data_IF_079785949719
#
_entry.id   IF_079785949719
#
_cell.length_a   1.000
_cell.length_b   1.000
_cell.length_c   1.000
_cell.angle_alpha   90.00
_cell.angle_beta   90.00
_cell.angle_gamma   90.00
#
_symmetry.space_group_name_H-M   'P 1'
#
loop_
_entity.id
_entity.type
_entity.pdbx_description
1 polymer ?
#
# COMPACT_ATOMS: atom_id res chain seq x y z
N UNK A 1 17.17 29.04 51.82
CA UNK A 1 16.74 28.98 50.71
C UNK A 1 16.78 27.84 49.52
N UNK A 2 16.74 26.43 49.47
CA UNK A 2 16.75 25.95 48.50
C UNK A 2 16.44 26.00 47.44
N UNK A 3 17.14 26.26 46.02
CA UNK A 3 16.62 26.45 44.73
C UNK A 3 16.44 25.35 43.76
N UNK A 4 14.74 24.90 44.10
CA UNK A 4 15.14 23.29 42.79
C UNK A 4 14.71 23.97 41.63
N UNK A 5 16.29 23.04 40.85
CA UNK A 5 15.84 23.20 39.43
C UNK A 5 15.39 22.35 38.97
N UNK A 6 13.96 22.54 38.36
CA UNK A 6 13.47 21.98 37.19
C UNK A 6 14.20 21.61 36.38
N UNK A 7 14.72 20.55 36.43
CA UNK A 7 15.14 19.70 34.87
C UNK A 7 13.95 19.49 33.74
N UNK A 8 13.35 19.82 33.04
CA UNK A 8 12.65 20.11 31.95
C UNK A 8 13.73 18.89 31.01
N UNK A 9 13.43 17.44 31.02
CA UNK A 9 13.57 16.73 30.06
C UNK A 9 12.70 17.23 28.59
N UNK A 10 12.92 17.82 27.77
CA UNK A 10 12.88 17.76 26.54
C UNK A 10 13.02 16.58 25.65
N UNK A 11 12.09 15.77 25.70
CA UNK A 11 11.85 14.65 24.90
C UNK A 11 11.50 15.17 23.51
N UNK A 12 12.25 14.66 22.50
CA UNK A 12 11.75 15.00 21.32
C UNK A 12 10.21 14.41 20.92
N UNK A 13 8.99 14.45 20.91
CA UNK A 13 7.83 14.03 20.55
C UNK A 13 8.53 14.23 19.11
N UNK A 14 8.87 13.11 18.32
CA UNK A 14 8.53 13.22 16.81
C UNK A 14 7.50 12.67 16.82
N UNK A 15 6.78 13.43 16.67
CA UNK A 15 5.02 13.73 16.06
C UNK A 15 4.92 12.55 14.89
N UNK A 16 4.70 11.55 15.14
CA UNK A 16 4.17 10.71 13.84
C UNK A 16 3.32 11.20 13.02
N UNK A 17 3.60 12.18 12.86
CA UNK A 17 2.74 13.30 11.96
C UNK A 17 3.62 13.53 10.57
N UNK A 18 4.51 13.46 11.28
CA UNK A 18 5.72 14.31 9.77
C UNK A 18 6.19 12.66 9.19
N UNK A 19 6.09 11.25 9.27
CA UNK A 19 6.24 10.19 8.46
C UNK A 19 5.35 10.64 7.46
N UNK A 20 4.35 10.69 7.28
CA UNK A 20 3.02 10.39 6.34
C UNK A 20 3.28 11.16 5.30
N UNK A 21 4.18 12.41 5.60
CA UNK A 21 4.35 13.42 3.92
C UNK A 21 6.05 13.48 3.89
N UNK A 22 6.87 12.46 4.01
CA UNK A 22 8.13 11.98 3.88
C UNK A 22 8.05 11.14 2.73
N UNK A 23 9.00 11.24 1.81
CA UNK A 23 8.83 10.20 0.13
C UNK A 23 10.11 9.50 0.57
N UNK A 24 10.37 8.29 0.30
CA UNK A 24 11.50 6.84 0.54
C UNK A 24 11.34 6.72 -0.98
N UNK A 25 13.05 6.32 -1.11
CA UNK A 25 13.45 5.91 -2.13
C UNK A 25 14.57 5.63 -2.36
N UNK A 26 15.22 4.30 -3.15
CA UNK A 26 16.59 3.97 -2.90
C UNK A 26 17.49 5.08 -3.61
N UNK A 27 18.20 5.58 -3.50
CA UNK A 27 19.61 6.07 -3.72
C UNK A 27 20.45 5.50 -4.62
N UNK A 28 21.15 5.50 -5.32
CA UNK A 28 22.70 5.25 -6.02
C UNK A 28 23.41 6.11 -6.49
N UNK A 29 24.44 6.26 -5.16
CA UNK A 29 25.83 6.70 -5.80
C UNK A 29 26.47 6.35 -6.77
N UNK A 30 27.07 6.84 -7.83
CA UNK A 30 27.63 6.32 -8.92
C UNK A 30 28.99 6.15 -9.08
N UNK A 31 29.30 6.69 -7.52
CA UNK A 31 31.14 6.90 -7.41
C UNK A 31 31.71 7.25 -5.91
N UNK A 32 31.95 5.98 -5.11
CA UNK A 32 31.48 4.61 -5.13
C UNK A 32 30.43 3.81 -5.66
N UNK A 33 29.80 3.09 -6.48
CA UNK A 33 28.46 2.57 -6.40
C UNK A 33 27.97 1.88 -5.51
N UNK A 34 27.22 2.73 -4.97
CA UNK A 34 26.44 2.13 -3.41
C UNK A 34 25.17 2.71 -3.53
N UNK A 35 24.57 1.51 -2.85
CA UNK A 35 22.46 1.87 -2.45
C UNK A 35 22.94 2.21 -1.11
N UNK A 36 21.57 2.75 -1.08
CA UNK A 36 21.19 3.24 0.28
C UNK A 36 19.77 3.67 0.13
N UNK A 37 19.23 3.53 0.93
CA UNK A 37 17.98 4.45 1.61
C UNK A 37 18.30 6.08 1.34
N UNK A 38 17.13 6.54 1.26
CA UNK A 38 17.07 7.85 0.97
C UNK A 38 15.92 8.34 1.68
N UNK A 39 15.57 9.69 1.95
CA UNK A 39 14.44 10.74 1.51
C UNK A 39 14.33 11.74 0.98
N UNK A 40 13.52 12.30 0.16
CA UNK A 40 13.58 12.89 -0.85
C UNK A 40 12.12 14.08 -0.44
N UNK A 41 12.32 15.23 -0.35
CA UNK A 41 11.67 16.06 -0.16
C UNK A 41 10.82 16.37 -1.79
N UNK A 42 9.65 16.26 -1.82
CA UNK A 42 9.39 16.30 -3.39
C UNK A 42 8.73 17.67 -3.52
N UNK A 43 8.99 18.80 -2.75
CA UNK A 43 8.89 20.28 -3.14
C UNK A 43 10.31 21.10 -3.46
N UNK A 44 11.36 20.20 -2.91
CA UNK A 44 12.57 21.02 -2.32
C UNK A 44 13.73 20.16 -3.50
N UNK A 45 13.19 19.21 -3.56
CA UNK A 45 14.19 17.75 -4.57
C UNK A 45 15.55 17.23 -3.49
N UNK A 46 15.77 18.00 -2.09
CA UNK A 46 16.99 17.86 -1.43
C UNK A 46 16.52 16.34 -0.86
N UNK A 47 17.82 15.68 -0.90
CA UNK A 47 17.84 14.20 -0.26
C UNK A 47 18.61 13.89 0.64
N UNK A 48 18.09 13.19 1.50
CA UNK A 48 18.56 13.17 2.54
C UNK A 48 19.24 11.42 2.38
N UNK A 49 20.41 11.03 2.57
CA UNK A 49 20.74 9.66 2.62
C UNK A 49 20.68 9.16 4.09
N UNK A 50 20.06 8.09 4.67
CA UNK A 50 19.64 7.46 5.42
C UNK A 50 20.76 6.40 5.53
N UNK A 51 21.29 5.83 6.56
CA UNK A 51 22.01 4.36 7.13
C UNK A 51 23.48 4.53 6.11
N UNK A 52 23.61 2.87 6.60
CA UNK A 52 24.97 2.73 5.59
C UNK A 52 24.34 2.17 4.46
N UNK A 53 25.62 1.95 3.36
CA UNK A 53 25.36 1.08 2.16
C UNK A 53 25.01 -0.46 2.25
N UNK A 54 23.72 -0.47 1.38
CA UNK A 54 22.97 -1.62 1.51
C UNK A 54 23.36 -2.73 0.41
N UNK A 55 24.33 -2.58 -0.67
CA UNK A 55 25.07 -3.10 -1.57
C UNK A 55 25.20 -2.27 -2.57
N UNK A 56 25.93 -2.84 -3.96
CA UNK A 56 25.72 -2.34 -5.22
C UNK A 56 25.12 -2.64 -6.33
N UNK A 57 23.83 -3.35 -5.98
CA UNK A 57 23.28 -3.71 -7.12
C UNK A 57 21.50 -3.12 -6.65
N UNK A 58 20.82 -2.86 -7.40
CA UNK A 58 19.53 -2.99 -7.35
C UNK A 58 18.81 -3.52 -8.25
N UNK A 59 18.07 -4.69 -8.12
CA UNK A 59 16.97 -5.36 -9.37
C UNK A 59 16.18 -4.63 -9.12
N UNK A 60 15.27 -3.67 -10.13
CA UNK A 60 14.01 -2.87 -9.98
C UNK A 60 13.16 -3.76 -10.40
N UNK A 61 12.50 -4.65 -9.74
CA UNK A 61 11.34 -5.59 -9.53
C UNK A 61 10.43 -5.61 -8.36
N UNK A 62 10.36 -4.39 -8.11
CA UNK A 62 9.40 -3.35 -7.10
C UNK A 62 9.86 -2.97 -6.15
N UNK A 63 9.38 -2.29 -5.49
CA UNK A 63 9.23 -2.05 -3.96
C UNK A 63 7.93 -1.97 -2.91
N UNK A 64 7.90 -1.98 -1.76
CA UNK A 64 6.98 -1.67 -1.11
C UNK A 64 7.47 -1.06 0.39
N UNK A 65 6.54 -0.33 0.77
CA UNK A 65 6.38 0.05 2.25
C UNK A 65 5.50 -0.78 3.21
N UNK A 66 6.15 -0.98 4.04
CA UNK A 66 5.53 -1.73 5.25
C UNK A 66 5.20 -0.43 6.33
N UNK A 67 4.06 0.22 6.62
CA UNK A 67 3.94 1.18 7.61
C UNK A 67 3.65 0.52 9.07
N UNK A 68 3.97 -0.36 9.43
CA UNK A 68 3.29 -1.34 11.02
C UNK A 68 4.70 -1.32 11.23
N UNK A 69 5.43 -1.76 10.76
CA UNK A 69 6.81 -1.90 11.16
C UNK A 69 7.95 -0.59 10.54
N UNK A 70 7.36 0.11 9.71
CA UNK A 70 8.38 1.29 9.54
C UNK A 70 9.54 0.52 8.84
N UNK A 71 9.25 -0.30 7.44
CA UNK A 71 10.25 -1.26 6.60
C UNK A 71 10.22 -0.19 5.21
N UNK A 72 11.00 -0.34 4.06
CA UNK A 72 10.81 -0.40 3.17
C UNK A 72 11.67 -1.72 2.67
N UNK A 73 10.87 -2.26 1.64
CA UNK A 73 11.35 -3.80 1.05
C UNK A 73 11.61 -3.48 -0.31
N UNK A 74 13.15 -3.98 -0.59
CA UNK A 74 12.97 -4.05 -2.34
C UNK A 74 13.81 -5.67 -2.34
N UNK A 75 13.74 -5.65 -3.64
CA UNK A 75 14.79 -7.32 -3.98
C UNK A 75 15.63 -6.66 -4.45
N UNK A 76 17.03 -7.29 -4.33
CA UNK A 76 18.26 -7.37 -4.84
C UNK A 76 18.98 -9.27 -5.08
N UNK A 77 19.08 -8.83 -5.87
CA UNK A 77 19.05 -10.80 -6.82
C UNK A 77 17.85 -11.45 -5.75
N UNK A 78 18.40 -12.51 -5.55
CA UNK A 78 17.76 -13.22 -5.15
C UNK A 78 17.52 -13.24 -3.59
N UNK A 79 17.45 -12.24 -2.81
CA UNK A 79 17.40 -11.81 -1.36
C UNK A 79 16.15 -10.83 -1.33
N UNK A 80 15.25 -11.35 -0.68
CA UNK A 80 14.47 -9.69 0.19
C UNK A 80 15.46 -8.63 1.22
N UNK A 81 15.43 -7.84 1.01
CA UNK A 81 15.85 -6.53 1.84
C UNK A 81 14.94 -5.45 2.21
N UNK A 82 14.87 -6.00 3.90
CA UNK A 82 13.79 -5.03 4.52
C UNK A 82 14.95 -3.79 5.13
N UNK A 83 14.70 -2.69 4.92
CA UNK A 83 15.02 -1.48 5.69
C UNK A 83 14.93 -0.23 6.72
N UNK A 84 14.86 -0.23 7.69
CA UNK A 84 14.38 0.51 8.63
C UNK A 84 14.56 1.74 8.23
N UNK A 85 12.94 2.90 8.15
CA UNK A 85 12.73 3.61 7.62
C UNK A 85 13.23 4.96 8.14
N UNK A 86 13.73 4.96 9.70
CA UNK A 86 14.13 5.82 10.61
C UNK A 86 15.75 6.21 10.77
N UNK A 87 16.85 5.01 9.84
CA UNK A 87 17.43 5.08 10.03
C UNK A 87 18.55 4.36 8.87
N UNK A 88 17.93 4.01 8.03
CA UNK A 88 18.24 2.92 6.77
C UNK A 88 19.47 2.09 7.00
N UNK A 89 18.99 1.02 8.01
CA UNK A 89 19.78 -0.24 8.67
C UNK A 89 18.89 -1.22 8.17
N UNK A 90 20.09 -2.15 7.28
CA UNK A 90 19.05 -3.40 7.20
C UNK A 90 18.64 -3.75 8.32
N UNK A 91 17.26 -4.67 8.09
CA UNK A 91 16.36 -5.19 9.25
C UNK A 91 16.39 -6.86 8.83
N UNK A 92 16.04 -7.21 7.83
CA UNK A 92 16.03 -8.18 7.17
C UNK A 92 16.42 -8.37 6.06
N UNK A 93 17.60 -9.51 5.74
CA UNK A 93 17.64 -10.21 4.60
C UNK A 93 17.88 -11.66 4.33
N UNK A 94 16.69 -11.88 3.57
CA UNK A 94 16.24 -13.44 3.35
C UNK A 94 16.09 -13.55 1.41
N UNK A 95 16.97 -14.75 1.82
CA UNK A 95 16.96 -15.73 -0.19
C UNK A 95 15.76 -16.06 -0.26
N UNK A 96 15.21 -15.39 -1.62
CA UNK A 96 14.04 -15.56 -2.31
C UNK A 96 13.50 -17.29 -2.50
N UNK A 97 12.39 -17.62 -2.30
CA UNK A 97 12.85 -19.22 -2.46
C UNK A 97 10.95 -19.32 -3.08
N UNK A 98 11.55 -19.20 -3.92
CA UNK A 98 10.57 -19.17 -5.83
C UNK A 98 9.81 -20.86 -5.86
N UNK A 99 8.38 -20.94 -6.13
CA UNK A 99 7.53 -22.64 -6.68
C UNK A 99 8.15 -23.66 -7.02
N UNK A 100 8.87 -22.57 -8.57
CA UNK A 100 9.96 -23.13 -9.33
C UNK A 100 11.22 -21.92 -10.10
N UNK A 101 12.28 -22.93 -9.75
CA UNK A 101 13.70 -22.40 -10.28
C UNK A 101 13.94 -21.83 -11.12
N UNK A 102 12.85 -21.16 -12.22
CA UNK A 102 12.76 -20.88 -13.67
C UNK A 102 11.63 -19.86 -13.63
N UNK A 103 11.19 -19.37 -12.19
CA UNK A 103 10.61 -18.18 -12.46
C UNK A 103 10.98 -17.05 -11.59
N UNK A 104 10.09 -15.72 -11.82
CA UNK A 104 10.56 -14.65 -11.44
C UNK A 104 9.04 -14.06 -10.42
N UNK A 105 9.54 -13.20 -9.33
CA UNK A 105 8.66 -12.68 -8.26
C UNK A 105 9.40 -11.36 -8.48
N UNK A 106 7.87 -10.30 -9.68
CA UNK A 106 7.76 -9.03 -9.60
C UNK A 106 6.64 -7.88 -9.23
N UNK A 107 6.72 -7.05 -9.27
CA UNK A 107 6.06 -6.36 -9.20
C UNK A 107 4.95 -5.78 -7.98
N UNK A 108 5.42 -6.52 -6.71
CA UNK A 108 5.07 -6.27 -5.31
C UNK A 108 4.48 -5.74 -4.49
N UNK A 109 3.56 -5.41 -3.71
CA UNK A 109 2.88 -4.36 -3.26
C UNK A 109 2.68 -5.02 -2.04
N UNK A 110 2.82 -4.35 -0.54
CA UNK A 110 2.33 -4.58 0.76
C UNK A 110 0.56 -4.22 0.48
N UNK A 111 -0.11 -5.24 1.28
CA UNK A 111 -1.47 -4.59 1.20
C UNK A 111 -1.69 -4.51 3.06
N UNK A 112 -2.31 -3.01 3.13
CA UNK A 112 -2.32 -2.88 4.48
C UNK A 112 -3.54 -3.19 5.19
N UNK A 113 -4.50 -4.09 4.60
CA UNK A 113 -5.75 -4.37 4.89
C UNK A 113 -5.06 -5.90 5.79
N UNK A 114 -4.51 -6.70 5.10
CA UNK A 114 -3.98 -7.99 5.85
C UNK A 114 -2.70 -8.04 5.83
N UNK A 115 -1.89 -7.10 5.86
CA UNK A 115 -0.70 -7.16 5.94
C UNK A 115 0.74 -7.83 5.52
N UNK A 116 -0.27 -8.39 4.00
CA UNK A 116 0.58 -9.44 2.91
C UNK A 116 0.75 -8.63 2.06
N UNK A 117 2.30 -9.10 1.95
CA UNK A 117 2.90 -9.12 0.28
C UNK A 117 2.31 -9.42 -0.62
N UNK A 118 1.88 -9.01 -1.89
CA UNK A 118 1.34 -9.52 -3.08
C UNK A 118 2.41 -9.22 -4.14
N UNK A 119 2.42 -10.10 -4.94
CA UNK A 119 2.84 -9.73 -6.77
C UNK A 119 2.94 -10.72 -7.44
N UNK A 120 3.56 -10.68 -8.42
CA UNK A 120 3.22 -11.34 -9.69
C UNK A 120 4.45 -12.44 -9.78
N UNK A 121 4.23 -13.90 -9.22
CA UNK A 121 4.91 -14.86 -10.19
C UNK A 121 4.80 -15.35 -11.58
N UNK A 122 5.90 -15.07 -12.01
CA UNK A 122 6.09 -15.29 -13.94
C UNK A 122 6.89 -16.11 -13.95
N UNK A 123 6.69 -17.30 -15.30
CA UNK A 123 7.51 -17.92 -15.71
C UNK A 123 7.25 -18.68 -16.95
N UNK A 124 8.18 -18.89 -17.69
CA UNK A 124 8.22 -19.38 -19.28
C UNK A 124 7.93 -21.00 -19.46
N UNK A 125 7.04 -21.22 -19.95
CA UNK A 125 6.95 -22.72 -19.78
C UNK A 125 6.83 -23.29 -21.33
N UNK A 126 7.83 -23.80 -21.62
CA UNK A 126 8.27 -24.71 -22.96
C UNK A 126 7.50 -26.03 -23.24
N UNK A 127 6.00 -26.13 -24.37
CA UNK A 127 5.05 -27.63 -25.05
C UNK A 127 6.42 -28.15 -25.36
N UNK A 128 6.85 -29.17 -25.26
CA UNK A 128 7.47 -30.18 -25.87
C UNK A 128 7.06 -30.68 -26.90
N UNK A 129 5.52 -30.93 -27.47
CA UNK A 129 5.13 -31.32 -28.18
C UNK A 129 4.44 -30.42 -29.11
N UNK A 130 4.40 -29.35 -28.87
CA UNK A 130 4.02 -27.99 -30.02
C UNK A 130 5.19 -27.42 -30.60
N UNK A 131 6.78 -27.53 -29.08
CA UNK A 131 6.96 -26.32 -29.53
C UNK A 131 7.26 -25.13 -29.50
N UNK A 132 6.03 -25.01 -28.93
CA UNK A 132 5.95 -23.04 -28.30
C UNK A 132 5.82 -22.80 -26.71
N UNK A 133 6.62 -21.74 -26.78
CA UNK A 133 6.56 -21.22 -25.18
C UNK A 133 5.54 -20.51 -24.75
N UNK A 134 5.04 -20.44 -23.71
CA UNK A 134 3.67 -19.86 -23.62
C UNK A 134 4.22 -18.76 -21.85
N UNK A 135 3.91 -17.58 -21.30
CA UNK A 135 3.93 -17.32 -20.01
C UNK A 135 2.89 -18.10 -18.64
N UNK A 136 3.25 -18.15 -17.90
CA UNK A 136 2.28 -18.57 -17.00
C UNK A 136 2.82 -17.10 -15.88
N UNK A 137 1.23 -16.80 -15.63
CA UNK A 137 1.32 -15.65 -15.03
C UNK A 137 0.90 -15.70 -13.64
N UNK A 138 0.83 -15.68 -12.08
CA UNK A 138 -0.05 -16.09 -11.49
C UNK A 138 -0.02 -14.64 -10.07
N UNK A 139 -1.09 -14.40 -9.51
CA UNK A 139 -0.82 -13.84 -8.15
C UNK A 139 -0.23 -14.77 -7.18
N UNK A 140 0.58 -14.15 -6.27
CA UNK A 140 1.31 -14.67 -5.01
C UNK A 140 1.46 -14.08 -4.13
N UNK A 141 2.26 -14.55 -2.67
CA UNK A 141 2.16 -13.91 -1.43
C UNK A 141 3.66 -14.11 -1.38
N UNK A 142 4.35 -12.99 -0.82
CA UNK A 142 5.90 -13.50 -0.47
C UNK A 142 5.38 -13.40 1.33
N UNK A 143 6.18 -14.11 1.69
CA UNK A 143 6.83 -14.30 3.20
C UNK A 143 8.02 -13.61 3.53
N UNK A 144 8.12 -12.35 4.16
CA UNK A 144 9.63 -12.08 4.33
C UNK A 144 9.81 -11.94 5.52
N UNK A 145 9.89 -13.13 6.03
CA UNK A 145 10.59 -13.58 7.24
C UNK A 145 11.58 -14.92 6.76
N UNK A 146 10.76 -15.84 6.21
CA UNK A 146 11.05 -17.50 5.24
C UNK A 146 11.79 -16.80 3.79
N UNK A 147 11.16 -15.76 2.97
CA UNK A 147 11.59 -15.89 1.81
C UNK A 147 10.65 -16.68 0.90
N UNK A 148 9.60 -17.22 1.16
CA UNK A 148 9.08 -18.07 0.57
C UNK A 148 7.94 -17.32 -0.05
N UNK A 149 7.95 -17.64 -1.21
CA UNK A 149 6.19 -17.41 -2.47
C UNK A 149 5.67 -18.19 -2.53
N UNK A 150 4.37 -18.37 -2.47
CA UNK A 150 3.33 -18.88 -2.57
C UNK A 150 2.29 -18.62 -3.40
N UNK A 151 2.11 -19.71 -4.35
CA UNK A 151 1.00 -18.86 -5.38
C UNK A 151 -0.59 -18.84 -4.79
N UNK A 152 -1.17 -17.74 -5.08
CA UNK A 152 -3.00 -18.22 -4.89
C UNK A 152 -3.49 -18.46 -6.03
N UNK A 153 -2.93 -17.64 -7.15
CA UNK A 153 -3.87 -18.16 -8.42
C UNK A 153 -3.62 -19.57 -8.90
N UNK A 154 -4.92 -20.60 -8.80
CA UNK A 154 -4.87 -21.64 -9.15
C UNK A 154 -4.38 -22.06 -10.54
N UNK A 155 -4.64 -20.87 -11.72
CA UNK A 155 -3.98 -21.07 -13.04
C UNK A 155 -3.59 -19.89 -13.46
N UNK A 156 -3.07 -19.75 -14.81
CA UNK A 156 -2.36 -18.64 -15.37
C UNK A 156 -3.56 -17.59 -15.26
N UNK A 157 -3.62 -16.24 -15.30
CA UNK A 157 -3.98 -14.88 -15.29
C UNK A 157 -4.11 -14.54 -16.14
N UNK A 158 -2.54 -14.53 -16.71
CA UNK A 158 -2.07 -13.51 -18.27
C UNK A 158 -0.79 -14.35 -18.55
N UNK A 159 -0.10 -13.97 -19.82
CA UNK A 159 0.60 -14.45 -20.45
C UNK A 159 1.96 -13.85 -20.57
N UNK A 160 1.33 -12.38 -20.35
CA UNK A 160 2.62 -11.09 -20.19
C UNK A 160 2.37 -10.52 -19.43
N UNK A 161 3.40 -9.31 -19.21
CA UNK A 161 2.81 -8.16 -18.07
C UNK A 161 3.59 -6.74 -19.13
N UNK A 162 3.07 -6.29 -18.64
CA UNK A 162 3.76 -4.56 -18.88
C UNK A 162 4.39 -4.25 -17.35
N UNK A 163 5.92 -3.55 -17.19
CA UNK A 163 6.43 -2.82 -16.51
C UNK A 163 5.94 -1.51 -15.85
N UNK A 164 5.05 -1.63 -16.63
CA UNK A 164 3.77 -0.19 -15.94
C UNK A 164 3.20 0.23 -14.89
N UNK A 165 3.81 -0.84 -13.92
CA UNK A 165 3.56 -0.49 -12.19
C UNK A 165 2.10 -1.59 -12.03
N UNK A 166 2.29 -1.41 -10.88
CA UNK A 166 1.02 -2.88 -10.36
C UNK A 166 0.33 -1.40 -8.77
N UNK A 167 -0.92 -1.86 -8.60
CA UNK A 167 -1.71 -1.39 -7.49
C UNK A 167 -2.44 -2.78 -7.08
N UNK A 168 -2.57 -2.15 -5.51
CA UNK A 168 -4.09 -2.73 -4.47
C UNK A 168 -5.31 -1.68 -4.39
N UNK A 169 -5.98 -1.92 -4.48
CA UNK A 169 -7.60 -1.62 -3.80
C UNK A 169 -7.66 -2.67 -2.58
N UNK A 170 -7.59 -2.33 -1.32
CA UNK A 170 -7.38 -2.88 -0.12
C UNK A 170 -8.54 -3.07 0.51
N UNK A 171 -9.32 -2.06 -0.04
CA UNK A 171 -11.13 -2.33 0.34
C UNK A 171 -11.91 -3.06 -0.58
N UNK A 172 -11.52 -3.89 -1.95
CA UNK A 172 -12.17 -4.76 -2.49
C UNK A 172 -11.24 -5.95 -2.33
N UNK A 173 -9.22 -5.93 -1.89
CA UNK A 173 -8.97 -6.66 -1.90
C UNK A 173 -8.73 -7.66 -3.16
N UNK A 174 -8.47 -6.23 -4.29
CA UNK A 174 -7.86 -6.62 -5.48
C UNK A 174 -6.57 -5.92 -5.94
N UNK A 175 -5.78 -6.86 -6.38
CA UNK A 175 -4.31 -6.61 -7.31
C UNK A 175 -4.34 -6.18 -8.76
N UNK A 176 -3.99 -5.23 -9.26
CA UNK A 176 -4.31 -4.84 -10.32
C UNK A 176 -2.93 -4.78 -11.13
N UNK A 177 -2.83 -5.04 -12.24
CA UNK A 177 -1.56 -4.95 -13.42
C UNK A 177 -1.66 -4.98 -14.95
N UNK A 178 -1.00 -4.73 -15.81
CA UNK A 178 -1.67 -4.31 -16.77
C UNK A 178 -1.02 -5.42 -17.69
N UNK A 179 -1.77 -6.23 -18.51
CA UNK A 179 -1.43 -7.52 -19.26
C UNK A 179 -2.07 -7.28 -20.82
N UNK A 180 -1.19 -7.14 -21.88
CA UNK A 180 -2.07 -7.15 -23.29
C UNK A 180 -3.12 -6.18 -23.58
N UNK A 181 -2.82 -4.83 -22.76
CA UNK A 181 -3.70 -3.38 -23.37
C UNK A 181 -5.35 -3.54 -22.52
N UNK A 182 -5.29 -4.98 -21.20
CA UNK A 182 -5.85 -5.10 -20.32
C UNK A 182 -5.45 -4.91 -19.13
N UNK A 183 -6.44 -3.67 -18.28
CA UNK A 183 -6.34 -3.46 -16.55
C UNK A 183 -6.88 -5.17 -15.90
N UNK A 184 -5.79 -5.87 -15.80
CA UNK A 184 -6.07 -7.25 -14.82
C UNK A 184 -6.30 -6.82 -13.29
N UNK A 185 -7.33 -7.15 -12.93
CA UNK A 185 -7.99 -7.04 -11.41
C UNK A 185 -7.93 -8.72 -11.13
N UNK A 186 -7.07 -9.05 -10.15
CA UNK A 186 -7.07 -10.32 -9.67
C UNK A 186 -7.94 -10.23 -8.21
N UNK A 187 -8.57 -11.13 -7.56
CA UNK A 187 -9.08 -11.26 -6.28
C UNK A 187 -7.83 -11.97 -5.31
N UNK A 188 -7.27 -10.86 -4.13
CA UNK A 188 -6.36 -11.41 -3.23
C UNK A 188 -6.67 -12.58 -2.34
N UNK A 189 -8.21 -12.91 -2.14
CA UNK A 189 -8.50 -14.03 -1.21
C UNK A 189 -8.40 -15.48 -2.35
N UNK A 190 -8.48 -15.84 -3.33
CA UNK A 190 -8.00 -16.69 -4.14
C UNK A 190 -7.67 -16.69 -5.67
N UNK A 191 -7.30 -15.51 -6.11
CA UNK A 191 -6.33 -15.34 -7.23
C UNK A 191 -7.17 -15.42 -8.55
N UNK A 192 -8.41 -15.72 -8.42
CA UNK A 192 -9.24 -15.69 -9.32
C UNK A 192 -9.19 -14.32 -10.11
N UNK A 193 -9.16 -14.19 -11.59
CA UNK A 193 -9.81 -13.05 -12.22
C UNK A 193 -10.59 -12.41 -11.48
N UNK A 194 -10.70 -11.44 -10.93
CA UNK A 194 -11.90 -10.10 -10.87
C UNK A 194 -12.53 -9.23 -11.59
N UNK A 195 -11.72 -8.98 -12.78
CA UNK A 195 -11.75 -7.79 -13.59
C UNK A 195 -10.78 -7.66 -14.75
N UNK A 196 -11.20 -7.63 -16.18
CA UNK A 196 -10.34 -7.48 -16.86
C UNK A 196 -10.49 -6.78 -18.33
N UNK A 197 -11.26 -5.54 -18.23
CA UNK A 197 -11.74 -5.17 -19.21
C UNK A 197 -10.38 -4.07 -19.97
N UNK A 198 -10.56 -4.05 -21.18
CA UNK A 198 -9.40 -3.42 -22.38
C UNK A 198 -9.60 -1.92 -21.71
N UNK A 199 -8.38 -1.41 -21.92
CA UNK A 199 -7.96 -0.05 -21.71
C UNK A 199 -8.49 1.12 -22.93
N UNK A 200 -9.38 1.84 -22.67
CA UNK A 200 -9.72 2.35 -23.34
C UNK A 200 -9.20 3.89 -23.21
N UNK A 201 -8.59 4.70 -24.20
CA UNK A 201 -8.05 5.85 -23.96
C UNK A 201 -8.73 7.36 -24.98
N UNK A 202 -9.97 7.65 -24.76
CA UNK A 202 -10.74 8.43 -25.89
C UNK A 202 -10.17 9.88 -26.19
N UNK A 203 -9.14 10.29 -25.55
CA UNK A 203 -8.47 10.90 -26.00
C UNK A 203 -7.20 11.14 -27.05
N UNK A 204 -6.91 9.80 -27.02
CA UNK A 204 -6.57 9.04 -28.46
C UNK A 204 -4.39 9.06 -27.89
N UNK A 205 -4.24 9.62 -26.42
CA UNK A 205 -3.30 8.53 -26.28
C UNK A 205 -3.10 7.21 -26.28
N UNK A 206 -1.69 6.58 -26.72
CA UNK A 206 -0.50 5.45 -26.98
C UNK A 206 -0.81 4.84 -25.86
N UNK A 207 -0.81 4.72 -24.66
CA UNK A 207 -0.63 4.25 -23.11
C UNK A 207 -1.11 4.76 -22.40
N UNK A 208 -1.44 3.84 -21.24
CA UNK A 208 -1.88 4.36 -19.78
C UNK A 208 -0.67 3.56 -19.03
N UNK A 209 0.64 4.31 -18.19
CA UNK A 209 1.17 3.66 -17.36
C UNK A 209 1.32 4.24 -15.83
N UNK A 210 2.13 3.29 -15.35
CA UNK A 210 2.68 4.10 -13.74
C UNK A 210 1.55 4.53 -13.00
N UNK A 211 0.59 3.49 -13.13
CA UNK A 211 -0.63 3.84 -11.97
C UNK A 211 -0.82 3.57 -10.70
N UNK A 212 -1.16 4.05 -10.10
CA UNK A 212 -1.29 3.93 -8.43
C UNK A 212 -2.87 4.37 -8.17
N UNK A 213 -3.64 3.42 -6.73
CA UNK A 213 -4.60 3.51 -6.37
C UNK A 213 -4.41 4.69 -5.35
N UNK A 214 -5.74 5.46 -4.90
CA UNK A 214 -6.13 6.79 -4.53
C UNK A 214 -6.90 5.80 -3.84
N UNK A 215 -6.68 6.09 -2.29
CA UNK A 215 -7.42 6.02 -1.16
C UNK A 215 -8.53 7.15 -0.77
N UNK A 216 -8.16 8.21 -1.12
CA UNK A 216 -9.40 9.24 -1.11
C UNK A 216 -10.57 9.03 -1.92
N UNK A 217 -10.34 9.21 -2.77
CA UNK A 217 -11.25 9.19 -4.04
C UNK A 217 -11.69 7.05 -4.78
N UNK A 218 -11.03 6.39 -4.44
CA UNK A 218 -10.72 5.09 -4.62
C UNK A 218 -10.70 4.75 -6.03
N UNK A 219 -10.14 5.68 -6.59
CA UNK A 219 -10.16 5.97 -7.86
C UNK A 219 -8.31 5.24 -8.30
N UNK A 220 -7.76 4.85 -9.76
CA UNK A 220 -6.53 4.31 -9.67
C UNK A 220 -6.30 5.43 -10.92
N UNK A 221 -5.04 6.29 -10.44
CA UNK A 221 -4.55 7.65 -11.07
C UNK A 221 -2.87 6.91 -12.09
N UNK A 222 -3.15 7.45 -13.14
CA UNK A 222 -1.97 6.92 -13.93
C UNK A 222 -1.67 8.06 -15.01
N UNK A 223 -0.43 7.47 -16.04
CA UNK A 223 -0.03 8.85 -16.48
C UNK A 223 -0.40 8.03 -18.36
N UNK A 224 -1.18 9.26 -19.26
CA UNK A 224 -2.19 9.34 -20.49
C UNK A 224 -0.56 9.18 -21.25
N UNK A 225 0.46 8.61 -22.18
CA UNK A 225 1.66 8.74 -22.96
C UNK A 225 1.23 9.03 -24.30
N UNK A 226 1.47 9.79 -24.76
CA UNK A 226 1.20 10.14 -26.47
C UNK A 226 2.68 10.09 -27.27
N UNK A 227 3.25 8.58 -27.50
CA UNK A 227 4.84 8.62 -28.29
C UNK A 227 4.36 9.81 -29.70
N UNK A 228 3.17 9.71 -30.25
CA UNK A 228 3.26 10.97 -31.70
C UNK A 228 3.54 12.15 -31.57
N UNK A 229 2.97 12.92 -30.56
CA UNK A 229 3.04 14.28 -30.21
C UNK A 229 4.07 14.51 -28.94
N UNK A 230 4.92 13.94 -28.33
CA UNK A 230 5.58 13.97 -26.84
C UNK A 230 4.86 14.58 -25.97
N UNK A 231 3.48 14.07 -25.97
CA UNK A 231 2.62 14.65 -24.67
C UNK A 231 1.85 13.54 -23.64
N UNK A 232 2.19 14.30 -22.55
CA UNK A 232 1.75 13.53 -21.26
C UNK A 232 1.07 14.02 -20.72
N UNK A 233 -0.18 13.16 -20.41
CA UNK A 233 -1.40 14.24 -19.12
C UNK A 233 -1.60 12.53 -17.73
N UNK A 234 -1.95 13.76 -16.64
CA UNK A 234 -2.58 12.58 -15.64
C UNK A 234 -3.98 12.17 -16.15
N UNK A 235 -4.23 10.72 -15.84
CA UNK A 235 -5.81 10.60 -16.06
C UNK A 235 -5.96 9.51 -14.76
N UNK A 236 -7.34 9.43 -15.01
CA UNK A 236 -7.99 8.08 -13.94
C UNK A 236 -8.57 7.19 -14.54
N UNK A 237 -8.49 5.92 -14.15
CA UNK A 237 -9.01 4.24 -15.08
C UNK A 237 -10.05 4.40 -14.18
N UNK A 238 -11.64 4.14 -15.02
CA UNK A 238 -12.35 3.42 -14.23
C UNK A 238 -12.24 1.82 -14.39
N UNK A 239 -11.93 0.76 -13.12
CA UNK A 239 -11.45 -0.42 -12.84
C UNK A 239 -12.31 -1.44 -13.52
N UNK A 240 -14.06 -1.04 -14.20
CA UNK A 240 -14.96 -1.39 -14.52
C UNK A 240 -14.73 -1.95 -15.72
N UNK A 241 -14.80 -0.78 -16.52
CA UNK A 241 -14.89 -0.79 -17.63
C UNK A 241 -13.52 -0.41 -18.26
N UNK A 242 -11.98 -0.05 -18.01
CA UNK A 242 -11.10 -0.14 -18.35
C UNK A 242 -10.99 1.61 -19.30
N UNK A 243 -11.82 2.27 -18.61
CA UNK A 243 -11.69 3.93 -20.05
C UNK A 243 -11.45 4.60 -18.75
N UNK A 244 -10.25 5.19 -19.76
CA UNK A 244 -9.31 6.12 -18.92
C UNK A 244 -9.59 7.78 -19.16
N UNK A 245 -9.79 8.59 -18.13
CA UNK A 245 -10.74 9.82 -18.34
C UNK A 245 -9.55 10.84 -17.71
N UNK A 246 -8.33 11.50 -19.04
CA UNK A 246 -7.71 12.42 -18.82
C UNK A 246 -8.07 13.63 -17.94
N UNK A 247 -7.48 14.02 -17.02
CA UNK A 247 -7.40 15.07 -16.57
C UNK A 247 -7.13 16.36 -17.18
N UNK A 248 -7.63 17.87 -17.07
CA UNK A 248 -7.43 18.78 -18.35
C UNK A 248 -6.02 18.93 -18.79
N UNK A 249 -5.27 19.56 -17.90
CA UNK A 249 -4.29 19.51 -18.08
C UNK A 249 -2.98 18.71 -19.08
N UNK A 250 -2.41 18.92 -19.83
CA UNK A 250 -1.22 18.18 -20.87
C UNK A 250 -0.39 18.82 -20.60
N UNK A 251 0.82 18.11 -20.94
CA UNK A 251 2.20 18.46 -19.91
C UNK A 251 3.11 18.08 -21.14
N UNK A 252 3.73 18.95 -21.68
CA UNK A 252 5.20 18.82 -22.74
C UNK A 252 6.16 17.73 -22.09
N UNK A 253 6.82 16.68 -22.36
CA UNK A 253 7.85 16.21 -21.71
C UNK A 253 8.57 15.80 -22.84
N UNK A 254 9.89 16.09 -23.11
CA UNK A 254 10.64 15.18 -24.17
C UNK A 254 11.08 13.87 -24.17
N UNK A 255 10.73 13.54 -23.20
CA UNK A 255 11.21 12.26 -22.60
C UNK A 255 10.16 11.96 -21.34
N UNK A 256 10.26 10.74 -21.66
CA UNK A 256 9.49 9.77 -20.43
C UNK A 256 9.95 8.53 -20.15
N UNK A 257 10.75 8.55 -18.89
CA UNK A 257 11.20 6.84 -18.25
C UNK A 257 10.41 6.63 -17.34
N UNK A 258 10.35 5.21 -17.52
CA UNK A 258 8.92 4.48 -16.99
C UNK A 258 10.08 3.43 -15.49
N UNK A 259 11.12 4.32 -15.54
CA UNK A 259 12.08 3.70 -14.24
C UNK A 259 11.85 3.84 -12.91
N UNK A 260 10.62 4.69 -12.84
CA UNK A 260 10.26 4.55 -10.87
C UNK A 260 9.18 4.44 -11.06
N UNK A 261 8.21 3.78 -9.53
CA UNK A 261 7.01 3.71 -9.32
C UNK A 261 6.45 5.12 -9.21
N UNK A 262 5.32 5.11 -9.49
CA UNK A 262 4.08 6.08 -8.82
C UNK A 262 4.19 6.29 -7.63
N UNK A 263 3.58 7.50 -7.08
CA UNK A 263 2.80 7.52 -5.50
C UNK A 263 2.06 8.45 -5.12
N UNK A 264 0.96 8.22 -4.35
CA UNK A 264 0.22 9.29 -4.24
C UNK A 264 0.49 10.17 -2.71
N UNK A 265 -0.16 11.04 -2.56
CA UNK A 265 0.36 11.79 -1.78
C UNK A 265 -1.67 12.06 -1.53
N UNK A 266 -1.76 11.51 -0.65
CA UNK A 266 -3.67 11.13 -0.33
C UNK A 266 -4.13 12.71 0.38
N UNK A 267 -2.83 12.95 1.70
CA UNK A 267 -3.07 14.45 1.47
C UNK A 267 -3.38 15.59 1.25
N UNK A 268 -2.63 15.84 0.29
CA UNK A 268 -2.16 16.94 -0.66
C UNK A 268 -2.91 16.97 -2.15
N UNK A 269 -3.39 15.63 -2.16
CA UNK A 269 -4.32 15.29 -3.52
C UNK A 269 -2.82 15.24 -4.58
N UNK A 270 -1.50 14.53 -4.75
CA UNK A 270 -0.68 15.21 -5.83
C UNK A 270 -0.27 13.54 -6.11
N UNK A 271 -0.20 13.23 -7.34
CA UNK A 271 0.22 12.01 -7.63
C UNK A 271 1.87 11.92 -8.01
N UNK A 272 2.99 11.86 -7.88
CA UNK A 272 4.25 12.37 -7.93
C UNK A 272 4.90 11.19 -9.02
N UNK A 273 5.51 11.17 -9.98
CA UNK A 273 6.46 10.19 -10.60
C UNK A 273 7.92 11.34 -11.14
N UNK A 274 8.85 9.78 -11.14
CA UNK A 274 10.25 10.52 -11.97
C UNK A 274 9.91 10.52 -13.46
N UNK A 275 10.83 11.49 -14.06
CA UNK A 275 11.06 11.62 -15.60
C UNK A 275 12.03 12.28 -16.05
N UNK A 276 12.85 12.20 -16.91
CA UNK A 276 13.54 12.29 -17.78
C UNK A 276 14.14 13.56 -18.60
N UNK A 277 14.89 14.33 -18.83
CA UNK A 277 14.94 15.41 -20.27
C UNK A 277 15.71 14.80 -21.21
N UNK A 278 15.89 15.51 -22.07
CA UNK A 278 17.20 15.18 -22.88
C UNK A 278 18.72 15.12 -22.98
N UNK A 279 18.86 15.82 -21.57
CA UNK A 279 19.99 15.62 -21.34
C UNK A 279 20.47 14.48 -20.05
N UNK A 280 19.56 13.52 -19.52
CA UNK A 280 19.46 12.47 -19.00
C UNK A 280 19.62 13.13 -17.46
N UNK A 281 19.22 14.36 -17.47
CA UNK A 281 18.62 15.16 -15.85
C UNK A 281 17.37 14.71 -15.74
N UNK A 282 17.18 14.09 -14.14
CA UNK A 282 16.29 13.06 -13.32
C UNK A 282 15.21 14.33 -12.67
N UNK A 283 14.01 14.24 -13.19
CA UNK A 283 13.26 15.55 -12.51
C UNK A 283 12.17 14.19 -11.71
N UNK A 284 11.87 15.12 -10.19
CA UNK A 284 10.50 14.66 -10.07
C UNK A 284 9.84 15.38 -10.12
N UNK A 285 8.52 14.93 -10.40
CA UNK A 285 7.18 16.04 -10.63
C UNK A 285 5.98 15.51 -10.03
N UNK A 286 5.37 16.24 -9.45
CA UNK A 286 4.04 16.22 -8.58
C UNK A 286 2.91 16.81 -9.82
N UNK A 287 2.13 15.94 -9.86
CA UNK A 287 0.60 16.21 -10.72
C UNK A 287 -0.14 16.72 -9.54
N UNK A 288 -0.92 17.48 -9.73
CA UNK A 288 -2.19 17.77 -8.90
C UNK A 288 -3.70 16.47 -9.53
N UNK A 289 -4.42 15.83 -8.61
CA UNK A 289 -4.99 14.73 -8.72
C UNK A 289 -6.69 15.12 -8.89
N UNK A 290 -7.02 16.85 -9.22
CA UNK A 290 -7.95 17.40 -9.04
C UNK A 290 -8.06 18.03 -10.85
N UNK A 291 -6.90 18.35 -11.42
CA UNK A 291 -7.05 18.47 -12.70
C UNK A 291 -5.70 18.33 -13.76
N UNK A 292 -5.02 17.61 -12.90
CA UNK A 292 -3.88 17.33 -13.98
C UNK A 292 -2.46 18.26 -14.03
N UNK A 293 -2.61 19.66 -13.18
CA UNK A 293 -1.71 20.71 -13.25
C UNK A 293 -0.42 20.26 -12.63
N UNK A 294 0.66 21.08 -12.71
CA UNK A 294 1.96 20.82 -12.22
C UNK A 294 1.95 21.40 -10.80
N UNK A 295 2.49 20.95 -10.11
CA UNK A 295 2.56 21.63 -8.57
C UNK A 295 3.81 21.52 -8.18
N UNK A 296 4.53 20.11 -8.58
CA UNK A 296 6.06 20.50 -8.44
C UNK A 296 6.61 19.80 -9.36
N UNK A 297 7.68 20.26 -9.99
CA UNK A 297 8.75 19.87 -10.40
C UNK A 297 10.04 20.16 -10.37
N UNK A 298 10.94 19.21 -10.06
CA UNK A 298 12.08 19.14 -9.28
C UNK A 298 13.09 18.85 -9.71
N UNK A 299 14.24 19.69 -10.06
CA UNK A 299 15.63 18.79 -10.30
C UNK A 299 16.06 17.95 -9.38
N UNK A 300 16.73 16.61 -9.63
CA UNK A 300 16.89 15.74 -8.49
C UNK A 300 18.96 15.98 -9.14
N UNK A 301 19.53 15.61 -7.69
CA UNK A 301 21.20 15.79 -8.13
C UNK A 301 21.29 14.83 -9.40
N UNK A 302 22.24 15.32 -10.18
CA UNK A 302 22.87 14.60 -10.98
C UNK A 302 24.10 13.14 -10.44
N UNK A 303 23.96 13.40 -9.70
CA UNK A 303 25.25 12.70 -8.82
C UNK A 303 24.65 10.89 -8.72
N UNK A 304 23.18 10.37 -8.68
CA UNK A 304 22.40 9.62 -8.27
C UNK A 304 21.74 9.12 -9.29
N UNK A 305 21.19 7.94 -9.09
CA UNK A 305 20.17 7.41 -9.45
C UNK A 305 19.09 7.09 -8.66
N UNK A 306 17.56 7.22 -8.14
CA UNK A 306 16.67 7.20 -7.91
C UNK A 306 16.13 5.92 -8.63
N UNK A 307 15.24 4.91 -7.33
CA UNK A 307 14.24 3.97 -7.75
C UNK A 307 13.40 4.30 -6.85
N UNK A 308 12.02 3.78 -7.65
CA UNK A 308 10.77 3.17 -6.79
C UNK A 308 10.74 4.27 -5.31
N UNK A 309 10.27 5.26 -5.47
CA UNK A 309 9.47 5.96 -4.37
C UNK A 309 8.26 5.66 -4.24
N UNK A 310 8.38 5.57 -2.76
CA UNK A 310 7.14 5.32 -2.48
C UNK A 310 6.66 5.88 -1.22
N UNK A 311 5.55 6.22 -0.65
CA UNK A 311 5.52 6.97 0.34
C UNK A 311 4.38 6.01 1.27
N UNK A 312 4.80 6.42 3.08
CA UNK A 312 3.74 5.30 3.81
C UNK A 312 2.68 5.07 3.55
N UNK A 313 1.92 6.46 3.67
CA UNK A 313 0.28 7.37 3.71
C UNK A 313 0.31 6.96 2.16
N UNK A 314 1.06 6.61 0.60
CA UNK A 314 0.59 6.25 -0.24
C UNK A 314 0.02 5.05 -0.67
N UNK A 315 0.07 3.78 0.51
CA UNK A 315 -0.15 2.90 0.32
C UNK A 315 -1.72 2.05 1.51
N UNK A 316 -2.87 3.50 1.02
CA UNK A 316 -3.99 3.65 2.43
C UNK A 316 -4.20 2.64 3.20
N UNK A 317 -2.88 3.35 4.15
CA UNK A 317 -2.74 2.73 5.79
C UNK A 317 -3.78 3.09 6.69
N UNK A 318 -4.01 2.06 6.98
CA UNK A 318 -5.34 1.88 7.94
C UNK A 318 -6.86 1.87 7.01
N UNK A 319 -6.39 1.55 5.57
CA UNK A 319 -7.82 1.12 4.84
C UNK A 319 -8.39 -0.21 5.92
N UNK A 320 -9.80 -0.56 5.63
CA UNK A 320 -10.42 -1.70 5.92
C UNK A 320 -10.89 -2.54 4.91
N UNK A 321 -11.22 -3.57 4.43
CA UNK A 321 -11.38 -4.30 3.20
C UNK A 321 -13.49 -4.22 3.59
N UNK A 322 -13.94 -3.59 2.71
CA UNK A 322 -15.07 -3.48 2.23
C UNK A 322 -15.96 -4.94 1.57
N UNK A 323 -14.68 -6.27 1.62
CA UNK A 323 -15.34 -7.00 1.46
C UNK A 323 -14.97 -7.91 2.07
N UNK A 324 -15.83 -8.79 2.48
CA UNK A 324 -15.60 -9.95 3.47
C UNK A 324 -14.66 -11.32 2.63
N UNK A 325 -13.22 -12.05 3.08
CA UNK A 325 -12.70 -13.09 2.75
C UNK A 325 -14.43 -14.29 2.29
N UNK A 326 -14.37 -14.74 1.01
CA UNK A 326 -15.09 -15.81 0.35
C UNK A 326 -14.94 -17.23 1.71
N UNK A 327 -13.46 -17.39 1.49
CA UNK A 327 -13.05 -18.67 2.00
C UNK A 327 -13.72 -18.26 3.73
N UNK A 328 -13.92 -17.67 4.63
CA UNK A 328 -13.79 -16.93 6.18
C UNK A 328 -15.76 -17.49 5.70
N UNK A 329 -16.44 -17.11 4.72
CA UNK A 329 -17.97 -17.27 5.13
C UNK A 329 -18.36 -18.43 5.23
N UNK A 330 -17.66 -19.61 5.18
CA UNK A 330 -17.87 -21.51 4.88
C UNK A 330 -17.68 -21.68 6.94
N UNK A 331 -17.13 -20.54 7.80
CA UNK A 331 -17.61 -20.60 8.86
C UNK A 331 -18.32 -19.23 9.38
N UNK A 332 -19.43 -19.28 8.92
CA UNK A 332 -20.54 -18.24 9.66
C UNK A 332 -19.62 -18.69 11.27
N UNK A 333 -19.55 -17.64 12.06
CA UNK A 333 -19.13 -17.36 12.72
C UNK A 333 -20.30 -17.90 13.61
N UNK A 334 -20.60 -18.66 14.01
CA UNK A 334 -22.02 -18.82 14.98
C UNK A 334 -21.48 -18.08 16.65
N UNK A 335 -21.07 -17.07 16.37
CA UNK A 335 -20.95 -16.41 17.79
C UNK A 335 -21.70 -15.21 17.79
N UNK A 336 -22.92 -15.02 18.33
CA UNK A 336 -23.87 -14.53 18.32
C UNK A 336 -23.53 -13.53 19.65
N UNK A 337 -24.04 -12.14 19.45
CA UNK A 337 -23.72 -11.16 20.56
C UNK A 337 -24.58 -10.10 20.07
N UNK A 338 -25.84 -9.26 21.51
CA UNK A 338 -26.36 -8.38 22.03
C UNK A 338 -26.06 -7.72 23.21
N UNK A 339 -26.28 -6.68 23.25
CA UNK A 339 -26.38 -6.47 24.84
C UNK A 339 -27.78 -5.66 25.09
N UNK A 340 -28.92 -5.97 25.81
CA UNK A 340 -29.82 -5.10 26.66
C UNK A 340 -29.50 -4.68 28.24
N UNK A 341 -30.57 -4.00 28.27
CA UNK A 341 -31.16 -3.18 27.60
C UNK A 341 -30.31 -1.79 26.47
N UNK A 342 -30.75 -1.43 25.68
CA UNK A 342 -30.06 -0.41 25.09
C UNK A 342 -31.04 0.14 24.40
N UNK A 343 -31.18 1.42 24.64
CA UNK A 343 -30.90 2.15 25.93
C UNK A 343 -31.10 1.73 27.13
N UNK A 344 -29.45 2.52 27.94
CA UNK A 344 -30.26 2.12 29.40
C UNK A 344 -29.22 3.08 30.37
N UNK A 345 -29.79 3.34 31.34
CA UNK A 345 -29.73 4.38 32.25
C UNK A 345 -28.32 3.86 33.55
N UNK A 346 -28.17 2.37 33.97
CA UNK A 346 -26.90 1.73 34.56
C UNK A 346 -26.58 0.27 34.19
N UNK A 347 -27.49 -0.65 34.00
CA UNK A 347 -26.74 -1.82 33.79
C UNK A 347 -27.01 -2.06 32.26
N UNK A 348 -25.77 -3.00 31.72
CA UNK A 348 -25.94 -3.48 30.55
C UNK A 348 -25.81 -5.14 30.79
N UNK A 349 -27.05 -5.79 30.07
CA UNK A 349 -26.59 -7.39 29.94
C UNK A 349 -26.20 -7.71 28.74
N UNK A 350 -24.57 -8.44 28.70
CA UNK A 350 -24.33 -9.04 27.61
C UNK A 350 -24.78 -10.65 26.83
N UNK A 351 -25.09 -10.31 26.15
CA UNK A 351 -25.49 -11.92 25.72
C UNK A 351 -24.73 -12.40 24.93
N UNK A 352 -23.83 -13.60 24.84
CA UNK A 352 -22.67 -13.92 24.12
C UNK A 352 -23.10 -15.41 24.03
N UNK A 353 -23.07 -16.58 22.87
CA UNK A 353 -22.58 -18.00 23.01
C UNK A 353 -21.70 -18.19 23.22
N UNK A 354 -20.48 -17.53 23.43
CA UNK A 354 -19.01 -17.86 23.56
C UNK A 354 -18.51 -16.59 24.54
N UNK A 355 -17.53 -17.37 25.25
CA UNK A 355 -16.46 -16.71 26.71
C UNK A 355 -16.20 -15.15 25.78
N UNK A 356 -16.49 -14.74 26.82
CA UNK A 356 -15.33 -12.94 26.75
C UNK A 356 -14.70 -12.64 27.16
N UNK A 357 -13.16 -12.45 26.59
CA UNK A 357 -12.02 -12.44 27.41
C UNK A 357 -11.90 -10.81 28.01
N UNK A 358 -12.51 -9.77 26.80
CA UNK A 358 -12.26 -8.54 27.18
C UNK A 358 -13.25 -7.88 26.48
N UNK A 359 -13.65 -6.77 27.45
CA UNK A 359 -14.58 -5.62 27.33
C UNK A 359 -13.15 -4.01 27.27
N UNK A 360 -13.68 -3.02 25.92
CA UNK A 360 -13.82 -1.53 26.11
C UNK A 360 -14.80 -1.06 25.49
N UNK A 361 -14.82 0.22 26.61
CA UNK A 361 -15.72 1.21 25.73
C UNK A 361 -15.05 2.49 25.40
N UNK A 362 -15.61 2.76 24.36
CA UNK A 362 -14.90 4.12 23.51
C UNK A 362 -16.72 5.06 23.55
N UNK A 363 -15.73 6.28 24.15
CA UNK A 363 -16.91 7.50 23.67
C UNK A 363 -16.43 7.70 22.04
N UNK A 364 -17.83 8.20 21.60
CA UNK A 364 -17.37 8.98 19.73
C UNK A 364 -16.38 9.81 19.89
N UNK A 365 -15.90 10.63 20.67
CA UNK A 365 -14.66 11.12 20.11
C UNK A 365 -13.61 10.23 19.83
N UNK A 366 -13.69 8.96 20.19
CA UNK A 366 -12.23 7.81 20.10
C UNK A 366 -11.18 8.27 21.15
N UNK A 367 -11.41 8.98 21.84
CA UNK A 367 -10.13 9.50 23.10
C UNK A 367 -10.11 8.54 24.39
N UNK A 368 -11.65 8.32 24.82
CA UNK A 368 -11.91 7.62 25.93
C UNK A 368 -11.98 6.09 25.45
N UNK A 369 -11.16 5.28 26.01
CA UNK A 369 -11.06 4.04 26.07
C UNK A 369 -10.84 3.87 27.72
N UNK A 370 -12.47 3.03 28.37
CA UNK A 370 -12.30 2.23 29.34
C UNK A 370 -12.05 0.78 29.13
N UNK A 371 -11.43 0.05 29.74
CA UNK A 371 -11.37 -1.34 30.02
C UNK A 371 -12.61 -1.17 31.02
N UNK A 372 -13.99 -2.17 30.66
CA UNK A 372 -14.34 -2.80 31.45
C UNK A 372 -14.75 -4.23 32.06
N UNK A 373 -14.42 -4.24 33.78
CA UNK A 373 -15.17 -5.39 34.00
C UNK A 373 -17.10 -5.93 33.84
N UNK A 374 -17.19 -7.15 33.57
CA UNK A 374 -17.95 -7.72 33.88
C UNK A 374 -18.28 -8.13 35.16
N UNK A 375 -19.27 -8.58 35.86
CA UNK A 375 -19.74 -9.42 36.71
C UNK A 375 -19.82 -10.90 36.18
N UNK A 376 -20.24 -11.74 37.73
CA UNK A 376 -20.60 -13.45 36.95
C UNK A 376 -22.01 -13.15 36.26
N UNK A 377 -22.64 -12.43 36.11
CA UNK A 377 -23.73 -12.62 35.82
C UNK A 377 -23.87 -11.97 33.82
N UNK A 378 -22.78 -11.83 33.53
CA UNK A 378 -22.41 -11.03 32.26
C UNK A 378 -23.19 -9.28 32.01
N UNK A 379 -22.97 -8.61 33.45
CA UNK A 379 -23.35 -7.25 33.17
C UNK A 379 -22.27 -6.78 33.62
N UNK A 380 -22.72 -5.39 32.25
CA UNK A 380 -21.85 -4.11 33.08
C UNK A 380 -22.51 -3.14 33.51
N UNK A 381 -21.64 -2.38 34.49
CA UNK A 381 -22.52 -0.66 35.14
C UNK A 381 -21.70 0.00 34.58
N UNK A 382 -22.97 1.15 33.43
CA UNK A 382 -22.59 2.10 32.79
C UNK A 382 -22.97 3.62 33.57
N UNK A 383 -23.50 3.23 35.15
CA UNK A 383 -23.79 4.17 35.69
C UNK A 383 -23.32 5.19 35.87
N UNK A 384 -21.54 5.33 36.00
CA UNK A 384 -20.89 6.51 35.57
C UNK A 384 -20.61 7.36 34.69
N UNK A 385 -20.99 6.88 33.18
CA UNK A 385 -20.98 7.26 32.23
C UNK A 385 -21.45 8.32 31.86
N UNK A 386 -20.82 9.54 31.24
CA UNK A 386 -22.16 10.54 31.19
C UNK A 386 -23.08 10.39 30.18
N UNK A 387 -24.24 10.76 30.16
CA UNK A 387 -25.55 10.63 28.64
C UNK A 387 -24.76 10.65 27.37
N UNK A 388 -24.92 9.66 26.30
CA UNK A 388 -24.43 10.01 25.02
C UNK A 388 -24.75 8.14 24.40
N UNK A 389 -23.43 8.33 23.19
CA UNK A 389 -23.21 7.18 22.61
C UNK A 389 -21.90 6.66 22.88
N UNK A 390 -21.65 5.39 23.10
CA UNK A 390 -20.66 5.10 23.28
C UNK A 390 -20.35 3.77 21.95
N UNK A 391 -19.43 3.47 21.69
CA UNK A 391 -18.80 1.85 21.12
C UNK A 391 -18.26 1.13 21.74
N UNK A 392 -19.00 0.09 22.11
CA UNK A 392 -18.18 -1.46 23.37
C UNK A 392 -17.68 -2.58 22.20
N UNK A 393 -16.41 -2.94 22.44
CA UNK A 393 -15.93 -3.21 21.32
C UNK A 393 -15.80 -4.98 22.78
N UNK A 394 -16.41 -6.02 22.30
CA UNK A 394 -16.29 -7.24 23.08
C UNK A 394 -15.28 -8.06 21.99
N UNK A 395 -14.19 -9.26 23.11
CA UNK A 395 -13.33 -9.64 22.56
C UNK A 395 -13.60 -11.04 23.03
N UNK A 396 -13.33 -11.89 22.27
CA UNK A 396 -13.45 -13.50 22.32
C UNK A 396 -11.84 -14.04 22.15
N UNK A 397 -11.56 -15.29 22.65
CA UNK A 397 -10.40 -15.80 22.19
C UNK A 397 -9.48 -15.53 20.86
N UNK A 398 -10.28 -15.93 19.40
CA UNK A 398 -10.80 -16.25 18.72
C UNK A 398 -11.10 -14.61 17.59
N UNK A 399 -12.33 -13.71 17.81
CA UNK A 399 -12.70 -12.76 17.34
C UNK A 399 -13.29 -11.62 17.76
N UNK A 400 -13.25 -10.57 17.17
CA UNK A 400 -13.84 -8.99 18.25
C UNK A 400 -15.23 -8.77 17.50
N UNK A 401 -15.58 -8.12 17.89
CA UNK A 401 -17.16 -7.41 17.76
C UNK A 401 -17.36 -6.01 18.15
N UNK A 402 -17.75 -5.37 17.71
CA UNK A 402 -18.14 -3.59 17.88
C UNK A 402 -19.68 -3.24 18.03
N UNK A 403 -20.63 -3.11 19.18
CA UNK A 403 -21.23 -2.74 19.32
C UNK A 403 -21.90 -1.44 19.72
N UNK A 404 -22.98 -0.78 19.77
CA UNK A 404 -23.45 0.40 19.78
C UNK A 404 -24.14 0.42 21.38
N UNK A 405 -23.67 1.04 22.39
CA UNK A 405 -24.76 1.35 23.58
C UNK A 405 -24.95 3.06 23.60
N UNK A 406 -25.99 2.83 24.18
CA UNK A 406 -26.34 4.36 24.06
C UNK A 406 -26.57 4.23 25.84
N UNK A 407 -26.36 5.44 26.91
CA UNK A 407 -26.70 6.11 27.74
C UNK A 407 -27.66 6.89 27.96
N UNK A 408 -28.84 6.85 28.59
CA UNK A 408 -29.82 7.74 28.96
C UNK A 408 -29.19 8.24 30.08
#
# INVERSE_FOLDING_TARGET
MRTLQLLLLFIPFLSLGQLGNTMYGLYRNNNPSTVQLATIDPVTGIINVLGPSLGNTINLTGVSLNPYNFTYTYQDQDSWLSVDLSNGTLVNDVMVSLPNATGNFNNFKFNTSDTTMYGLFSQVLYNPVTGVYSGDMRLATCDLNTGQVSLISPASVASSYVMAGSSIDPHLMVYYFISEGKLMGIDLYNGSIYTQPLISIPSGGDSFDNFAYSCVDTMMYGLIVDHGVGVLSLGKINASTGVVTPLPTALNFDNYIMNGGATIDPINLIYYFETMDNNAQIYLVGLSLLDGSIVSNVMLPPSGTYFDMARIDGDCYGAAPSRLNPSLQLEESTWSLSIAPNPSSDLVTINSNSHIEYLRCYGMDGKTAREITMDGNNQISIKSFPKGVYMLEVRTASTSRIVKLVKD
#
